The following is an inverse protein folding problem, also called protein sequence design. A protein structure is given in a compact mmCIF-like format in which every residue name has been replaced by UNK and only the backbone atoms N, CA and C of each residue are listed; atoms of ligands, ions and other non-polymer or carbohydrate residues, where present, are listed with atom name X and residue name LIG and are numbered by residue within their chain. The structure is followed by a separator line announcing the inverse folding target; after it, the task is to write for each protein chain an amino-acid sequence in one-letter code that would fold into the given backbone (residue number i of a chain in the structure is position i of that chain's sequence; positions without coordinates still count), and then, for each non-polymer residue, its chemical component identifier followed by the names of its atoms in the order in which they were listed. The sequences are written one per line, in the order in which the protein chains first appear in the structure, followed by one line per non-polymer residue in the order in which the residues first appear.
data_IF_335272286725
#
_entry.id   IF_335272286725
#
_cell.length_a   1.000
_cell.length_b   1.000
_cell.length_c   1.000
_cell.angle_alpha   90.00
_cell.angle_beta   90.00
_cell.angle_gamma   90.00
#
_symmetry.space_group_name_H-M   'P 1'
#
loop_
_entity.id
_entity.type
_entity.pdbx_description
1 polymer ?
#
# COMPACT_ATOMS: atom_id res chain seq x y z
N UNK A 1 22.51 13.34 16.95
CA UNK A 1 21.32 12.91 17.29
C UNK A 1 20.51 12.74 15.80
N UNK A 2 21.47 13.49 14.81
CA UNK A 2 20.70 13.55 13.37
C UNK A 2 20.59 12.50 12.68
N UNK A 3 21.75 11.95 12.55
CA UNK A 3 22.02 10.37 12.02
C UNK A 3 20.65 9.25 12.37
N UNK A 4 20.31 9.00 13.27
CA UNK A 4 19.51 8.24 14.23
C UNK A 4 18.41 8.41 13.57
N UNK A 5 17.42 9.87 13.59
CA UNK A 5 16.13 10.09 12.97
C UNK A 5 16.13 9.59 10.97
N UNK A 6 17.56 9.79 10.30
CA UNK A 6 16.88 9.80 9.20
C UNK A 6 17.02 8.42 8.96
N UNK A 7 17.85 7.03 9.38
CA UNK A 7 17.94 5.93 9.95
C UNK A 7 16.10 5.61 9.54
N UNK A 8 15.48 5.99 10.62
CA UNK A 8 14.05 5.64 11.19
C UNK A 8 13.53 5.97 10.39
N UNK A 9 13.07 7.06 8.91
CA UNK A 9 12.88 7.81 8.38
C UNK A 9 12.98 6.72 7.18
N UNK A 10 13.89 6.84 6.68
CA UNK A 10 14.11 5.32 5.64
C UNK A 10 13.43 4.22 5.83
N UNK A 11 13.29 3.26 7.32
CA UNK A 11 13.11 1.95 7.51
C UNK A 11 11.76 2.64 7.16
N UNK A 12 10.35 2.92 8.18
CA UNK A 12 9.56 3.46 7.83
C UNK A 12 8.59 3.16 6.29
N UNK A 13 9.33 4.06 5.31
CA UNK A 13 9.11 3.75 4.03
C UNK A 13 9.08 2.35 3.35
N UNK A 14 10.01 1.92 3.39
CA UNK A 14 10.30 0.78 3.08
C UNK A 14 9.64 -0.64 3.79
N UNK A 15 9.39 -0.05 5.11
CA UNK A 15 8.75 -1.00 5.67
C UNK A 15 6.93 -1.22 5.40
N UNK A 16 6.60 -0.24 5.23
CA UNK A 16 5.21 0.42 4.13
C UNK A 16 5.24 -0.42 2.98
N UNK A 17 6.14 -0.03 2.34
CA UNK A 17 6.56 -1.04 0.91
C UNK A 17 6.12 -2.44 1.27
N UNK A 18 6.90 -2.95 1.86
CA UNK A 18 6.75 -4.70 1.95
C UNK A 18 5.95 -4.79 2.69
N UNK A 19 4.91 -4.25 3.80
CA UNK A 19 3.82 -4.53 3.94
C UNK A 19 2.77 -4.26 2.97
N UNK A 20 2.87 -3.45 2.09
CA UNK A 20 1.78 -3.15 1.04
C UNK A 20 2.06 -4.13 0.08
N UNK A 21 3.35 -4.31 -0.39
CA UNK A 21 3.50 -5.77 -1.37
C UNK A 21 2.87 -7.36 -0.91
N UNK A 22 3.40 -6.98 0.25
CA UNK A 22 2.70 -8.90 0.96
C UNK A 22 1.35 -8.53 1.07
N UNK A 23 0.47 -7.79 1.52
CA UNK A 23 -0.59 -7.98 1.22
C UNK A 23 -1.38 -7.91 -0.02
N UNK A 24 -1.14 -6.82 -0.82
CA UNK A 24 -1.34 -7.02 -2.62
C UNK A 24 -0.96 -8.62 -3.22
N UNK A 25 -0.15 -9.36 -2.51
CA UNK A 25 -0.17 -10.40 -3.10
C UNK A 25 -0.60 -11.80 -2.35
N UNK A 26 -0.56 -11.21 -1.35
CA UNK A 26 -1.48 -12.31 -0.20
C UNK A 26 -2.84 -12.12 -0.42
N UNK A 27 -3.46 -11.24 -0.76
CA UNK A 27 -5.01 -11.37 -0.79
C UNK A 27 -5.59 -12.22 -2.01
N UNK A 28 -4.85 -11.62 -3.20
CA UNK A 28 -5.47 -12.04 -4.33
C UNK A 28 -5.27 -14.04 -4.29
N UNK A 29 -4.43 -14.42 -3.39
CA UNK A 29 -4.00 -16.21 -3.05
C UNK A 29 -4.35 -16.55 -2.56
N UNK A 30 -5.04 -16.14 -0.96
CA UNK A 30 -6.09 -16.71 -0.33
C UNK A 30 -7.46 -16.78 -1.05
N UNK A 31 -7.96 -15.83 -1.82
CA UNK A 31 -9.29 -16.20 -2.69
C UNK A 31 -8.41 -17.80 -3.79
N UNK A 32 -8.06 -17.96 -4.49
CA UNK A 32 -7.47 -19.13 -5.19
C UNK A 32 -7.29 -19.68 -4.47
N UNK A 33 -6.74 -20.37 -2.85
CA UNK A 33 -6.89 -21.04 -2.24
C UNK A 33 -8.22 -21.72 -1.46
N UNK A 34 -8.82 -20.87 -1.29
CA UNK A 34 -10.58 -20.61 -1.40
C UNK A 34 -11.64 -21.91 -2.43
N UNK A 35 -11.41 -21.07 -3.16
CA UNK A 35 -11.75 -21.17 -4.48
C UNK A 35 -11.63 -22.80 -5.02
N UNK A 36 -10.20 -23.26 -4.69
CA UNK A 36 -10.29 -24.48 -5.26
C UNK A 36 -10.10 -25.67 -3.81
N UNK A 37 -10.64 -25.26 -2.81
CA UNK A 37 -11.16 -26.32 -1.71
C UNK A 37 -9.36 -26.49 -1.88
N UNK A 38 -8.17 -25.84 -1.66
CA UNK A 38 -6.51 -26.55 -1.43
C UNK A 38 -6.22 -26.20 0.16
N UNK A 39 -5.47 -27.12 0.38
CA UNK A 39 -5.20 -27.03 2.01
C UNK A 39 -4.13 -25.49 2.29
N UNK A 40 -4.41 -25.17 3.19
CA UNK A 40 -3.55 -24.06 3.51
C UNK A 40 -1.50 -23.72 4.08
N UNK A 41 -1.65 -25.30 4.11
CA UNK A 41 0.12 -25.26 3.62
C UNK A 41 0.51 -24.43 2.52
N UNK A 42 -0.16 -24.81 1.42
CA UNK A 42 0.04 -24.00 0.58
C UNK A 42 0.71 -22.66 0.61
N UNK A 43 0.06 -22.00 1.27
CA UNK A 43 0.34 -20.79 1.96
C UNK A 43 1.82 -20.10 2.01
N UNK A 44 2.60 -21.40 2.49
CA UNK A 44 3.84 -21.79 3.06
C UNK A 44 4.41 -21.26 1.68
N UNK A 45 3.99 -22.07 0.07
CA UNK A 45 4.34 -21.98 -1.36
C UNK A 45 4.21 -20.39 -1.89
N UNK A 46 3.57 -19.27 -1.53
CA UNK A 46 3.41 -18.05 -1.29
C UNK A 46 4.25 -17.51 -2.38
N UNK A 47 5.21 -17.28 -2.90
CA UNK A 47 6.10 -16.64 -3.65
C UNK A 47 6.70 -17.40 -4.53
N UNK A 48 5.97 -18.59 -4.75
CA UNK A 48 6.40 -19.43 -6.17
C UNK A 48 4.75 -19.56 -6.79
N UNK A 49 4.81 -18.67 -7.65
CA UNK A 49 3.19 -18.85 -8.51
C UNK A 49 3.42 -20.38 -9.26
N UNK A 50 1.84 -21.12 -9.47
CA UNK A 50 1.89 -22.43 -9.94
C UNK A 50 1.06 -22.28 -11.16
N UNK A 51 0.99 -20.91 -11.51
CA UNK A 51 0.33 -21.10 -13.10
C UNK A 51 0.95 -19.89 -13.47
N UNK A 52 0.81 -19.61 -15.28
CA UNK A 52 1.66 -18.97 -16.04
C UNK A 52 1.09 -17.57 -15.57
N UNK A 53 0.03 -16.84 -15.05
CA UNK A 53 -0.55 -15.75 -14.66
C UNK A 53 -0.21 -15.11 -13.30
N UNK A 54 0.46 -15.75 -12.60
CA UNK A 54 0.44 -15.66 -11.12
C UNK A 54 2.55 -15.23 -11.45
N UNK A 55 3.17 -15.97 -12.29
CA UNK A 55 4.31 -16.02 -12.83
C UNK A 55 4.65 -14.50 -12.93
N UNK A 56 3.88 -13.87 -13.50
CA UNK A 56 3.91 -12.52 -14.29
C UNK A 56 3.27 -11.53 -13.62
N UNK A 57 2.01 -11.80 -12.99
CA UNK A 57 1.53 -10.89 -12.12
C UNK A 57 2.28 -10.27 -11.24
N UNK A 58 2.29 -11.52 -9.86
CA UNK A 58 3.27 -11.39 -8.99
C UNK A 58 4.44 -10.43 -8.70
N UNK A 59 5.40 -10.59 -9.36
CA UNK A 59 7.03 -10.01 -9.67
C UNK A 59 6.19 -8.35 -10.31
N UNK A 60 4.93 -8.23 -11.15
CA UNK A 60 4.88 -7.14 -11.51
C UNK A 60 3.88 -6.29 -10.51
N UNK A 61 3.31 -6.62 -9.54
CA UNK A 61 2.69 -6.06 -8.47
C UNK A 61 3.81 -5.71 -7.54
N UNK A 62 4.91 -6.58 -7.10
CA UNK A 62 6.08 -6.24 -6.04
C UNK A 62 6.99 -4.85 -7.02
N UNK A 63 7.15 -5.15 -8.24
CA UNK A 63 7.94 -4.12 -8.94
C UNK A 63 7.34 -2.38 -9.33
N UNK A 64 5.78 -2.94 -9.49
CA UNK A 64 5.28 -1.68 -9.34
C UNK A 64 4.96 -1.06 -7.74
N UNK A 65 4.99 -1.66 -7.08
CA UNK A 65 4.82 -1.28 -5.37
C UNK A 65 6.35 -0.35 -5.04
N UNK A 66 7.39 -1.32 -5.37
CA UNK A 66 9.02 -0.37 -4.86
C UNK A 66 9.17 0.08 -5.71
N UNK A 67 8.55 0.43 -7.12
CA UNK A 67 8.71 1.52 -8.14
C UNK A 67 7.80 3.16 -7.66
N UNK A 68 6.65 2.34 -7.14
CA UNK A 68 5.54 4.08 -6.79
C UNK A 68 6.41 3.97 -4.87
N UNK A 69 6.45 3.30 -3.96
CA UNK A 69 7.05 3.79 -2.80
C UNK A 69 8.73 4.08 -3.15
N UNK A 70 9.56 4.10 -4.01
CA UNK A 70 10.83 4.13 -4.64
C UNK A 70 11.13 5.49 -4.97
N UNK A 71 9.89 5.97 -5.79
CA UNK A 71 10.27 6.69 -6.69
C UNK A 71 8.84 7.68 -6.22
N UNK A 72 7.86 7.76 -5.50
CA UNK A 72 6.44 9.03 -5.44
C UNK A 72 7.03 8.82 -3.91
N UNK A 73 7.13 7.53 -3.27
CA UNK A 73 7.17 7.70 -1.76
C UNK A 73 8.45 8.38 -1.44
N UNK A 74 9.57 8.30 -1.93
CA UNK A 74 11.02 8.98 -1.46
C UNK A 74 11.03 10.32 -2.20
N UNK A 75 10.19 10.36 -3.16
CA UNK A 75 10.05 12.11 -3.49
C UNK A 75 9.26 13.10 -2.76
N UNK A 76 8.24 12.66 -2.52
CA UNK A 76 7.41 12.71 -1.44
C UNK A 76 8.24 13.18 0.35
N UNK A 77 9.36 12.33 0.18
CA UNK A 77 9.71 12.27 1.73
C UNK A 77 10.81 13.48 1.61
N UNK A 78 11.75 13.95 0.84
CA UNK A 78 12.95 14.26 0.48
C UNK A 78 12.96 15.42 0.43
N UNK A 79 11.76 16.01 0.12
CA UNK A 79 11.66 17.62 -0.41
C UNK A 79 10.94 18.22 0.99
N UNK A 80 11.72 18.99 1.68
CA UNK A 80 11.68 19.99 3.14
C UNK A 80 10.92 20.81 2.27
N UNK A 81 11.08 21.54 1.03
CA UNK A 81 10.60 22.64 0.46
C UNK A 81 9.27 23.16 0.49
N UNK A 82 8.45 22.26 0.30
CA UNK A 82 6.61 22.11 -0.26
C UNK A 82 6.15 22.17 1.36
N UNK A 83 5.74 22.87 2.07
CA UNK A 83 5.09 22.66 3.79
C UNK A 83 4.01 20.97 3.36
N UNK A 84 5.09 20.11 4.07
CA UNK A 84 4.05 19.02 4.65
C UNK A 84 3.70 18.28 3.02
N UNK A 85 4.49 17.93 2.19
CA UNK A 85 4.32 17.43 1.04
C UNK A 85 4.06 15.94 1.04
N UNK A 86 4.29 14.65 1.94
CA UNK A 86 3.79 13.72 2.40
C UNK A 86 2.43 13.62 2.48
N UNK A 87 1.95 14.90 3.49
CA UNK A 87 0.50 14.88 3.47
C UNK A 87 -0.04 14.50 2.38
N UNK A 88 0.13 16.13 1.69
CA UNK A 88 -0.22 16.23 0.30
C UNK A 88 -0.49 14.74 -0.39
N UNK A 89 0.49 14.32 -0.76
CA UNK A 89 1.02 13.41 -1.97
C UNK A 89 0.48 12.05 -1.26
N UNK A 90 0.36 11.87 -0.25
CA UNK A 90 -0.08 10.74 0.99
C UNK A 90 -1.43 11.06 0.94
N UNK A 91 -1.98 11.88 0.53
CA UNK A 91 -3.68 12.38 0.37
C UNK A 91 -3.93 11.93 -1.15
N UNK A 92 -3.54 12.79 -1.96
CA UNK A 92 -3.51 11.98 -2.81
C UNK A 92 -3.56 10.75 -3.83
N UNK A 93 -2.39 10.22 -3.20
CA UNK A 93 -2.70 8.46 -3.26
C UNK A 93 -3.70 7.87 -2.48
N UNK A 94 -3.95 8.42 -1.21
CA UNK A 94 -5.27 7.59 -0.81
C UNK A 94 -6.29 7.49 -1.71
N UNK A 95 -6.80 8.69 -2.01
CA UNK A 95 -7.63 8.82 -2.97
C UNK A 95 -8.00 8.22 -4.25
N UNK A 96 -6.34 8.27 -4.90
CA UNK A 96 -6.48 7.11 -5.78
C UNK A 96 -6.59 5.69 -5.20
N UNK A 97 -6.62 5.16 -4.25
CA UNK A 97 -6.91 3.83 -3.81
C UNK A 97 -8.49 3.67 -3.70
N UNK A 98 -9.05 4.91 -3.49
CA UNK A 98 -10.65 4.84 -2.88
C UNK A 98 -11.26 4.65 -4.46
N UNK A 99 -10.85 5.93 -5.71
CA UNK A 99 -10.96 5.28 -7.14
C UNK A 99 -10.58 3.75 -7.52
N UNK A 100 -9.26 3.21 -7.01
CA UNK A 100 -8.98 1.92 -7.37
C UNK A 100 -9.75 0.56 -7.28
N UNK A 101 -10.97 1.06 -5.83
CA UNK A 101 -12.02 0.23 -5.83
C UNK A 101 -12.48 0.11 -6.79
N UNK A 102 -13.34 1.13 -7.45
CA UNK A 102 -13.99 1.64 -8.66
C UNK A 102 -13.60 0.45 -9.51
N UNK A 103 -11.95 0.35 -9.73
CA UNK A 103 -11.47 -0.11 -11.12
C UNK A 103 -11.33 -1.23 -10.93
N UNK A 104 -11.53 -2.44 -10.17
CA UNK A 104 -11.32 -3.77 -9.81
C UNK A 104 -9.79 -4.41 -9.99
N UNK A 105 -9.29 -3.78 -10.35
CA UNK A 105 -7.63 -4.22 -11.17
C UNK A 105 -7.25 -3.91 -10.12
N UNK A 106 -6.21 -5.20 -9.94
CA UNK A 106 -4.21 -5.84 -9.17
C UNK A 106 -4.04 -4.68 -7.96
N UNK A 107 -5.06 -5.08 -7.24
CA UNK A 107 -4.70 -4.53 -5.81
C UNK A 107 -4.44 -3.11 -5.71
N UNK A 108 -4.79 -2.33 -6.55
CA UNK A 108 -4.41 -0.78 -6.98
C UNK A 108 -5.14 -0.34 -5.57
N UNK A 109 -6.38 -0.66 -4.65
CA UNK A 109 -6.77 -0.04 -3.74
C UNK A 109 -5.47 -0.49 -2.41
N UNK A 110 -5.00 -1.72 -2.73
CA UNK A 110 -4.28 -2.06 -1.40
C UNK A 110 -3.10 -0.77 -1.59
N UNK A 111 -2.36 -1.00 -2.76
CA UNK A 111 -1.13 -0.55 -2.93
C UNK A 111 -1.19 1.24 -2.74
N UNK A 112 -2.35 1.91 -3.28
CA UNK A 112 -2.29 3.69 -3.24
C UNK A 112 -2.67 4.01 -1.71
N UNK A 113 -3.47 3.16 -1.19
CA UNK A 113 -3.78 3.01 0.64
C UNK A 113 -2.88 3.03 0.98
N UNK A 114 -1.99 1.90 0.72
CA UNK A 114 -0.59 1.44 1.85
C UNK A 114 0.35 2.83 1.72
N UNK A 115 0.17 3.48 0.45
CA UNK A 115 1.40 4.47 -0.16
C UNK A 115 0.81 5.47 1.02
N UNK A 116 -0.32 6.06 0.84
CA UNK A 116 -1.20 6.94 1.09
C UNK A 116 -1.24 7.13 2.86
N UNK A 117 -1.29 5.90 3.80
CA UNK A 117 -0.95 5.83 4.77
C UNK A 117 0.36 6.07 5.08
N UNK A 118 1.05 5.53 4.49
CA UNK A 118 2.68 5.60 4.77
C UNK A 118 3.33 7.01 5.12
N UNK A 119 2.76 7.46 3.88
CA UNK A 119 3.27 8.82 3.28
C UNK A 119 2.10 10.21 4.73
N UNK A 120 1.48 9.79 4.81
CA UNK A 120 0.13 10.24 5.70
C UNK A 120 0.87 10.02 7.55
N UNK A 121 1.24 9.12 7.53
CA UNK A 121 2.24 8.86 9.07
C UNK A 121 3.05 9.71 9.15
N UNK A 122 4.47 9.77 7.89
CA UNK A 122 5.00 11.09 7.80
C UNK A 122 5.09 12.74 7.97
N UNK A 123 3.58 12.49 7.18
CA UNK A 123 3.33 14.17 6.88
C UNK A 123 2.61 14.53 8.53
N UNK A 124 1.89 13.74 9.15
CA UNK A 124 1.72 13.39 10.77
C UNK A 124 2.79 13.75 11.79
N UNK A 125 3.64 13.20 11.72
CA UNK A 125 5.38 13.92 12.22
C UNK A 125 5.74 14.84 11.80
N UNK A 126 5.35 15.62 10.82
CA UNK A 126 6.01 16.89 10.15
C UNK A 126 5.26 17.79 10.72
N UNK A 127 3.26 17.73 11.21
CA UNK A 127 2.69 18.64 11.36
C UNK A 127 2.53 19.71 12.32
N UNK A 128 3.74 19.66 13.07
CA UNK A 128 4.12 20.64 14.40
C UNK A 128 4.59 21.69 13.64
N UNK A 129 5.93 21.13 12.35
CA UNK A 129 7.19 22.46 11.88
C UNK A 129 6.60 22.94 11.00
N UNK A 130 5.81 22.26 9.76
CA UNK A 130 5.18 22.37 8.31
C UNK A 130 3.56 22.45 8.01
N UNK A 131 2.89 22.28 9.07
CA UNK A 131 1.80 22.54 9.13
C UNK A 131 0.78 21.15 8.22
N UNK A 132 -0.49 21.51 8.43
CA UNK A 132 -1.53 20.73 7.38
C UNK A 132 -1.67 18.67 8.49
N UNK A 133 -1.93 19.21 9.59
CA UNK A 133 -2.17 17.96 10.58
C UNK A 133 -3.23 16.96 9.76
N UNK A 134 -4.31 17.83 9.82
CA UNK A 134 -5.72 17.10 9.54
C UNK A 134 -5.46 16.84 8.21
N UNK A 135 -4.28 17.45 7.23
CA UNK A 135 -4.77 16.38 5.40
C UNK A 135 -3.44 14.92 5.97
N UNK A 136 -2.76 14.85 7.05
CA UNK A 136 -2.22 14.04 7.04
C UNK A 136 -2.69 12.96 7.71
N UNK A 137 -3.71 13.30 8.53
CA UNK A 137 -4.42 12.56 9.32
C UNK A 137 -5.92 11.59 8.55
N UNK A 138 -6.30 12.65 7.20
CA UNK A 138 -7.32 12.47 6.48
C UNK A 138 -6.27 10.83 5.47
N UNK A 139 -5.51 11.09 5.32
CA UNK A 139 -4.48 10.62 4.00
C UNK A 139 -4.45 8.80 4.99
N UNK A 140 -4.07 9.07 6.15
CA UNK A 140 -3.89 7.95 7.19
C UNK A 140 -5.24 7.15 6.78
N UNK A 141 -6.39 7.95 7.54
CA UNK A 141 -7.71 7.33 7.60
C UNK A 141 -8.26 6.67 6.28
N UNK A 142 -8.27 7.68 4.87
CA UNK A 142 -8.65 7.32 3.85
C UNK A 142 -7.46 5.97 3.18
N UNK A 143 -6.41 6.07 3.42
CA UNK A 143 -5.26 5.20 2.97
C UNK A 143 -5.84 4.10 3.43
N UNK A 144 -5.78 4.16 5.00
CA UNK A 144 -6.06 2.84 5.58
C UNK A 144 -7.30 1.67 5.38
N UNK A 145 -8.40 2.92 4.96
CA UNK A 145 -9.37 2.29 4.64
C UNK A 145 -9.85 2.22 3.64
N UNK A 146 -9.07 2.51 1.86
CA UNK A 146 -9.12 1.70 0.52
C UNK A 146 -8.37 0.88 0.91
N UNK A 147 -7.02 0.35 1.65
CA UNK A 147 -6.43 -0.62 1.82
C UNK A 147 -7.02 -1.74 2.55
N UNK A 148 -7.60 -1.62 3.57
CA UNK A 148 -8.97 -2.71 4.18
C UNK A 148 -9.95 -2.99 3.32
N UNK A 149 -10.62 -1.84 2.87
CA UNK A 149 -11.92 -2.64 1.50
C UNK A 149 -11.26 -3.29 0.36
N UNK A 150 -9.65 -2.71 -0.45
CA UNK A 150 -9.27 -3.60 -1.57
C UNK A 150 -8.96 -5.07 -0.62
N UNK A 151 -8.73 -5.50 0.51
CA UNK A 151 -8.23 -6.67 0.67
C UNK A 151 -9.53 -7.10 1.37
N UNK A 152 -10.42 -6.68 1.97
CA UNK A 152 -11.83 -7.36 1.69
C UNK A 152 -12.58 -7.86 0.58
N UNK A 153 -12.34 -6.82 -0.05
CA UNK A 153 -13.47 -7.40 -1.93
C UNK A 153 -12.34 -8.39 -2.50
N UNK A 154 -11.03 -8.90 -1.63
CA UNK A 154 -10.71 -10.02 -2.38
C UNK A 154 -10.52 -11.00 -1.14
N UNK A 155 -10.89 -11.09 -0.36
CA UNK A 155 -11.39 -12.50 1.08
C UNK A 155 -12.71 -12.30 0.23
N UNK A 156 -13.96 -11.29 0.20
CA UNK A 156 -15.17 -11.55 0.13
C UNK A 156 -15.54 -11.37 -1.21
N UNK A 157 -15.13 -11.97 -2.25
CA UNK A 157 -15.55 -11.71 -3.51
C UNK A 157 -16.88 -12.29 -4.18
N UNK A 158 -16.80 -13.62 -3.67
CA UNK A 158 -17.44 -14.63 -3.92
C UNK A 158 -18.65 -14.40 -3.27
N UNK A 159 -19.28 -14.27 -2.07
CA UNK A 159 -20.42 -13.82 -1.24
C UNK A 159 -20.67 -12.79 -1.71
N UNK A 160 -19.94 -11.52 -2.33
CA UNK A 160 -20.61 -10.11 -2.93
C UNK A 160 -21.33 -10.18 -4.12
N UNK A 161 -20.96 -11.78 -5.20
CA UNK A 161 -21.34 -11.89 -6.41
C UNK A 161 -21.01 -11.04 -7.31
N UNK A 162 -19.73 -10.61 -7.27
CA UNK A 162 -19.17 -9.52 -8.27
C UNK A 162 -18.41 -10.58 -9.01
#
# INVERSE_FOLDING_TARGET
MEARTVHTRKTLLWAGAALTASAAVFFPRVQGIRDTDDSWWRLATFFVPQDREGLVLVPLVILLTIALFGVVGRWAWEDSSARNRPAKVGFVCALLGVVGVLAFFVSAPIIFGGLGATLGVEGRRRRDTEGRGALAAAAIAVGAAAFAVGAAIWVFAEELSI
#
